data_IF_427439712876
#
_entry.id   IF_427439712876
#
_cell.length_a   1.000
_cell.length_b   1.000
_cell.length_c   1.000
_cell.angle_alpha   90.00
_cell.angle_beta   90.00
_cell.angle_gamma   90.00
#
_symmetry.space_group_name_H-M   'P 1'
#
loop_
_entity.id
_entity.type
_entity.pdbx_description
1 polymer ?
#
# COMPACT_ATOMS: atom_id res chain seq x y z
N UNK A 1 -24.51 4.49 3.03
CA UNK A 1 -25.20 3.36 2.33
C UNK A 1 -24.09 2.48 1.75
N UNK A 2 -24.85 1.32 1.54
CA UNK A 2 -23.85 -0.11 1.26
C UNK A 2 -23.03 0.23 0.09
N UNK A 3 -21.57 -0.04 0.18
CA UNK A 3 -20.32 0.43 -0.36
C UNK A 3 -20.15 -0.94 -1.24
N UNK A 4 -20.64 -1.58 -0.47
CA UNK A 4 -20.61 -3.34 -1.12
C UNK A 4 -21.42 -3.58 -2.43
N UNK A 5 -22.47 -2.71 -2.49
CA UNK A 5 -23.46 -2.89 -3.55
C UNK A 5 -22.81 -2.20 -4.57
N UNK A 6 -22.30 -1.32 -4.74
CA UNK A 6 -21.70 0.17 -5.74
C UNK A 6 -21.17 -0.44 -6.63
N UNK A 7 -20.02 -1.54 -6.92
CA UNK A 7 -19.17 -1.82 -8.30
C UNK A 7 -19.78 -3.30 -8.90
N UNK A 8 -20.01 -3.76 -9.63
CA UNK A 8 -19.87 -4.98 -10.67
C UNK A 8 -18.68 -4.77 -11.18
N UNK A 9 -17.86 -5.38 -11.73
CA UNK A 9 -16.99 -5.50 -12.52
C UNK A 9 -17.14 -6.44 -13.14
N UNK A 10 -16.53 -6.34 -14.72
CA UNK A 10 -16.68 -7.54 -15.54
C UNK A 10 -14.81 -8.46 -16.06
N UNK A 11 -14.76 -9.29 -15.52
CA UNK A 11 -13.82 -9.93 -15.55
C UNK A 11 -13.27 -9.90 -16.77
N UNK A 12 -13.75 -9.88 -18.04
CA UNK A 12 -13.56 -10.21 -19.57
C UNK A 12 -12.99 -8.67 -20.03
N UNK A 13 -13.52 -7.54 -19.20
CA UNK A 13 -12.71 -6.39 -19.62
C UNK A 13 -11.94 -5.94 -18.52
N UNK A 14 -11.88 -6.00 -17.67
CA UNK A 14 -11.41 -5.44 -16.50
C UNK A 14 -9.81 -6.23 -15.82
N UNK A 15 -10.44 -7.29 -15.59
CA UNK A 15 -9.26 -7.88 -15.14
C UNK A 15 -8.39 -9.36 -16.02
N UNK A 16 -9.28 -9.58 -17.11
CA UNK A 16 -8.04 -9.97 -17.75
C UNK A 16 -7.13 -9.95 -18.51
N UNK A 17 -6.31 -8.82 -18.66
CA UNK A 17 -5.33 -8.13 -19.05
C UNK A 17 -4.54 -8.82 -18.11
N UNK A 18 -4.59 -8.00 -17.18
CA UNK A 18 -3.27 -8.56 -15.74
C UNK A 18 -3.44 -10.01 -15.94
N UNK A 19 -4.45 -10.88 -15.89
CA UNK A 19 -4.59 -12.45 -15.18
C UNK A 19 -4.67 -13.35 -16.13
N UNK A 20 -4.55 -13.26 -17.70
CA UNK A 20 -4.08 -14.32 -18.37
C UNK A 20 -2.80 -14.01 -19.62
N UNK A 21 -2.13 -14.72 -20.42
CA UNK A 21 -1.68 -15.08 -21.31
C UNK A 21 -2.74 -15.13 -22.88
N UNK A 22 -2.05 -13.65 -23.48
CA UNK A 22 -2.46 -13.39 -24.77
C UNK A 22 -4.01 -13.58 -24.57
N UNK A 23 -4.80 -12.63 -24.34
CA UNK A 23 -6.60 -12.30 -23.98
C UNK A 23 -6.76 -11.79 -25.46
N UNK A 24 -8.19 -12.50 -25.87
CA UNK A 24 -9.16 -12.07 -26.32
C UNK A 24 -10.43 -11.53 -25.79
N UNK A 25 -11.04 -11.06 -25.24
CA UNK A 25 -12.25 -10.23 -24.97
C UNK A 25 -13.38 -10.89 -25.92
N UNK A 26 -13.24 -10.49 -27.02
CA UNK A 26 -14.27 -10.69 -27.61
C UNK A 26 -15.73 -10.43 -27.41
N UNK A 27 -15.68 -9.16 -27.61
CA UNK A 27 -17.00 -8.41 -26.61
C UNK A 27 -17.67 -8.40 -28.63
N UNK A 28 -19.02 -8.92 -28.03
CA UNK A 28 -20.24 -9.03 -29.04
C UNK A 28 -20.75 -7.48 -28.47
N UNK A 29 -21.02 -6.09 -29.33
CA UNK A 29 -21.53 -5.57 -28.80
C UNK A 29 -23.20 -5.30 -28.95
N UNK A 30 -23.57 -5.82 -30.48
CA UNK A 30 -24.65 -5.76 -30.88
C UNK A 30 -25.51 -7.10 -29.98
N UNK A 31 -25.16 -8.10 -29.05
CA UNK A 31 -25.53 -9.02 -28.25
C UNK A 31 -24.89 -8.86 -27.04
N UNK A 32 -24.43 -8.07 -26.75
CA UNK A 32 -23.73 -7.75 -25.41
C UNK A 32 -23.02 -8.69 -24.81
N UNK A 33 -22.65 -9.46 -25.63
CA UNK A 33 -22.24 -11.19 -25.67
C UNK A 33 -20.51 -10.76 -25.30
N UNK A 34 -19.73 -12.09 -24.46
CA UNK A 34 -18.27 -12.38 -24.18
C UNK A 34 -18.36 -14.09 -25.28
N UNK A 35 -17.23 -13.58 -26.16
CA UNK A 35 -16.43 -14.91 -26.64
C UNK A 35 -15.11 -15.29 -26.13
N UNK A 36 -15.12 -14.83 -24.92
CA UNK A 36 -13.17 -14.90 -24.92
C UNK A 36 -12.89 -16.07 -24.37
N UNK A 37 -11.36 -15.47 -25.63
CA UNK A 37 -10.41 -16.49 -25.50
C UNK A 37 -9.21 -16.42 -24.53
N UNK A 38 -8.16 -16.95 -24.00
CA UNK A 38 -7.04 -16.83 -23.31
C UNK A 38 -6.19 -18.05 -24.16
N UNK A 39 -4.77 -17.66 -24.15
CA UNK A 39 -4.02 -18.69 -24.92
C UNK A 39 -3.85 -19.36 -23.31
N UNK A 40 -3.01 -19.22 -22.30
CA UNK A 40 -3.35 -19.63 -20.86
C UNK A 40 -3.83 -18.62 -20.41
N UNK A 41 -4.33 -19.25 -18.62
CA UNK A 41 -4.87 -18.86 -17.54
C UNK A 41 -3.29 -18.37 -16.84
N UNK A 42 -3.30 -17.21 -16.60
CA UNK A 42 -2.67 -16.33 -15.90
C UNK A 42 -2.45 -16.62 -14.34
N UNK A 43 -1.42 -16.04 -13.59
CA UNK A 43 -0.09 -15.61 -14.10
C UNK A 43 0.69 -16.70 -14.62
N UNK A 44 1.13 -17.01 -15.78
CA UNK A 44 1.94 -17.96 -16.59
C UNK A 44 3.09 -17.35 -17.15
N UNK A 45 3.89 -18.18 -17.84
CA UNK A 45 5.29 -18.15 -17.60
C UNK A 45 5.16 -17.10 -19.09
N UNK A 46 4.69 -17.14 -20.11
CA UNK A 46 4.65 -16.12 -21.58
C UNK A 46 4.24 -14.91 -20.53
N UNK A 47 3.80 -14.61 -19.68
CA UNK A 47 3.49 -13.36 -19.27
C UNK A 47 4.50 -12.50 -18.65
N UNK A 48 5.69 -12.90 -18.57
CA UNK A 48 7.19 -12.34 -18.07
C UNK A 48 8.04 -12.87 -19.27
N UNK A 49 8.16 -14.22 -19.58
CA UNK A 49 9.01 -14.16 -20.64
C UNK A 49 8.91 -14.38 -21.97
N UNK A 50 7.35 -13.88 -22.72
CA UNK A 50 6.53 -13.99 -23.74
C UNK A 50 6.81 -15.26 -24.42
N UNK A 51 6.19 -15.02 -25.90
CA UNK A 51 6.27 -16.70 -26.50
C UNK A 51 6.94 -17.50 -26.59
N UNK A 52 6.94 -18.87 -26.33
CA UNK A 52 7.93 -19.52 -26.18
C UNK A 52 8.13 -20.49 -27.84
N UNK A 53 7.23 -19.90 -28.30
CA UNK A 53 7.15 -20.87 -29.69
C UNK A 53 8.69 -21.27 -30.16
N UNK A 54 9.18 -19.79 -30.41
CA UNK A 54 11.21 -19.80 -31.31
C UNK A 54 11.80 -20.50 -29.66
N UNK A 55 11.88 -20.14 -29.23
CA UNK A 55 12.65 -21.14 -27.88
C UNK A 55 12.23 -22.73 -27.94
N UNK A 56 10.63 -23.07 -28.18
CA UNK A 56 10.65 -24.76 -27.80
C UNK A 56 11.28 -24.68 -29.58
N UNK A 57 10.96 -24.26 -30.90
CA UNK A 57 11.88 -25.06 -31.96
C UNK A 57 13.24 -24.77 -32.08
N UNK A 58 14.03 -23.73 -31.97
CA UNK A 58 15.17 -24.35 -30.89
C UNK A 58 15.57 -25.11 -30.23
N UNK A 59 15.35 -25.23 -29.53
CA UNK A 59 15.54 -26.63 -28.43
C UNK A 59 15.21 -28.11 -28.70
N UNK A 60 14.34 -28.10 -29.74
CA UNK A 60 14.37 -29.69 -30.55
C UNK A 60 15.81 -30.10 -30.73
N UNK A 61 16.76 -29.16 -30.49
CA UNK A 61 17.47 -29.83 -31.32
C UNK A 61 18.71 -30.62 -30.15
N UNK A 62 18.86 -31.79 -29.64
CA UNK A 62 19.92 -31.78 -28.56
C UNK A 62 21.37 -31.20 -28.49
N UNK A 63 21.97 -31.02 -29.89
CA UNK A 63 23.20 -30.33 -30.06
C UNK A 63 23.01 -28.74 -29.90
N UNK A 64 21.91 -28.02 -30.46
CA UNK A 64 21.62 -26.74 -29.99
C UNK A 64 21.40 -26.77 -28.63
N UNK A 65 20.73 -27.38 -27.72
CA UNK A 65 20.42 -27.49 -25.71
C UNK A 65 21.73 -27.64 -25.50
N UNK A 66 22.77 -28.48 -25.94
CA UNK A 66 23.90 -29.07 -25.16
C UNK A 66 24.84 -27.32 -25.27
N UNK A 67 24.95 -26.24 -27.07
CA UNK A 67 25.90 -25.35 -27.13
C UNK A 67 25.13 -24.71 -26.16
N UNK A 68 23.91 -24.69 -26.37
CA UNK A 68 23.78 -23.11 -25.21
C UNK A 68 23.90 -23.27 -23.93
N UNK A 69 23.90 -24.19 -23.09
CA UNK A 69 23.40 -25.23 -22.07
C UNK A 69 25.70 -24.40 -21.45
N UNK A 70 26.50 -24.75 -22.86
CA UNK A 70 28.13 -24.69 -22.60
C UNK A 70 28.61 -23.82 -22.56
N UNK A 71 27.48 -22.55 -23.79
CA UNK A 71 28.43 -21.83 -23.52
C UNK A 71 28.13 -20.53 -22.69
N UNK A 72 27.24 -20.68 -21.76
CA UNK A 72 27.00 -19.35 -20.60
C UNK A 72 26.19 -18.78 -20.86
N UNK A 73 26.28 -18.32 -22.13
CA UNK A 73 25.40 -17.17 -23.03
C UNK A 73 23.92 -17.18 -22.74
N UNK A 74 23.75 -16.07 -22.81
CA UNK A 74 22.37 -15.79 -23.16
C UNK A 74 21.37 -16.28 -23.97
N UNK A 75 20.47 -17.05 -23.76
CA UNK A 75 19.13 -17.48 -25.15
C UNK A 75 18.74 -16.20 -25.60
N UNK A 76 18.90 -15.78 -26.54
CA UNK A 76 18.27 -15.00 -27.44
C UNK A 76 16.48 -15.07 -27.77
N UNK A 77 16.36 -16.37 -27.68
CA UNK A 77 14.94 -16.87 -28.25
C UNK A 77 13.83 -17.09 -27.20
N UNK A 78 14.46 -16.53 -25.92
CA UNK A 78 13.12 -16.26 -24.90
C UNK A 78 13.86 -15.14 -24.40
N UNK A 79 12.53 -13.94 -23.87
CA UNK A 79 12.88 -12.98 -22.71
C UNK A 79 13.35 -13.26 -21.57
N UNK A 80 14.52 -13.37 -20.32
CA UNK A 80 14.73 -13.51 -19.43
C UNK A 80 14.75 -11.98 -18.88
N UNK A 81 13.99 -11.63 -18.05
CA UNK A 81 13.35 -10.29 -17.03
C UNK A 81 14.85 -9.86 -15.96
N UNK A 82 15.73 -11.14 -16.01
CA UNK A 82 17.21 -10.95 -15.03
C UNK A 82 18.04 -10.04 -16.10
N UNK A 83 18.17 -10.17 -16.96
CA UNK A 83 19.10 -10.03 -18.32
C UNK A 83 18.72 -8.55 -19.37
N UNK A 84 17.52 -7.94 -18.70
CA UNK A 84 16.53 -6.49 -19.42
C UNK A 84 17.52 -5.82 -18.23
N UNK A 85 17.51 -4.59 -19.34
CA UNK A 85 17.98 -3.21 -19.10
C UNK A 85 17.02 -2.97 -17.75
N UNK A 86 17.33 -2.34 -16.98
CA UNK A 86 16.44 -1.79 -15.50
C UNK A 86 15.31 -1.36 -16.09
N UNK A 87 14.61 -0.23 -17.15
CA UNK A 87 13.56 -0.12 -17.52
C UNK A 87 12.98 -1.30 -17.99
N UNK A 88 13.26 -2.24 -19.31
CA UNK A 88 12.64 -3.32 -19.59
C UNK A 88 11.98 -4.17 -18.50
N UNK A 89 13.19 -3.89 -17.46
CA UNK A 89 12.93 -5.25 -16.63
C UNK A 89 12.06 -4.86 -15.54
N UNK A 90 12.08 -3.69 -15.20
CA UNK A 90 10.87 -3.22 -14.53
C UNK A 90 9.39 -3.24 -15.14
N UNK A 91 9.35 -2.63 -16.59
CA UNK A 91 8.16 -2.65 -17.58
C UNK A 91 7.48 -4.13 -17.37
N UNK A 92 8.25 -5.35 -17.63
CA UNK A 92 7.27 -6.52 -17.91
C UNK A 92 6.60 -6.39 -16.63
N UNK A 93 7.27 -5.82 -14.73
CA UNK A 93 6.10 -6.14 -13.88
C UNK A 93 4.92 -5.30 -14.11
N UNK A 94 5.32 -3.99 -14.14
CA UNK A 94 4.39 -2.88 -14.83
C UNK A 94 3.41 -2.99 -15.64
N UNK A 95 3.27 -4.08 -16.41
CA UNK A 95 2.34 -4.46 -17.79
C UNK A 95 1.43 -4.54 -16.73
N UNK A 96 1.21 -5.15 -15.28
CA UNK A 96 0.44 -5.56 -14.50
C UNK A 96 0.33 -4.65 -13.32
N UNK A 97 1.42 -4.29 -12.59
CA UNK A 97 1.72 -3.42 -11.32
C UNK A 97 1.53 -1.99 -11.97
N UNK A 98 0.73 -1.50 -12.48
CA UNK A 98 0.43 -0.01 -13.32
C UNK A 98 -1.48 0.11 -13.28
N UNK A 99 -1.26 1.34 -12.96
CA UNK A 99 -2.62 2.39 -13.78
C UNK A 99 -2.59 3.01 -14.80
N UNK A 100 -2.91 1.84 -15.72
CA UNK A 100 -2.56 2.53 -17.46
C UNK A 100 -3.93 2.99 -17.88
N UNK A 101 -4.07 3.76 -18.64
CA UNK A 101 -4.88 3.64 -19.63
C UNK A 101 -4.15 2.96 -20.92
N UNK A 102 -4.80 1.88 -21.79
CA UNK A 102 -4.58 1.41 -23.02
C UNK A 102 -5.46 2.27 -23.78
N UNK A 103 -4.07 2.29 -25.21
CA UNK A 103 -4.64 3.47 -26.11
C UNK A 103 -5.74 2.95 -27.07
N UNK A 104 -5.57 1.85 -27.50
CA UNK A 104 -7.20 1.33 -28.09
C UNK A 104 -7.90 0.42 -26.77
N UNK A 105 -8.59 0.98 -26.53
CA UNK A 105 -9.67 0.78 -25.18
C UNK A 105 -11.20 -0.18 -26.10
N UNK A 106 -10.98 0.45 -27.18
CA UNK A 106 -11.94 0.24 -27.80
C UNK A 106 -12.28 -0.91 -28.87
N UNK A 107 -11.08 -1.35 -29.30
CA UNK A 107 -11.18 -2.41 -29.93
C UNK A 107 -11.32 -3.90 -29.49
N UNK A 108 -12.73 -4.24 -28.59
CA UNK A 108 -12.40 -5.87 -28.10
C UNK A 108 -12.37 -6.66 -29.67
N UNK A 109 -12.21 -6.45 -30.53
CA UNK A 109 -12.54 -7.90 -31.70
C UNK A 109 -10.91 -7.88 -32.32
N UNK A 110 -9.65 -7.58 -32.25
CA UNK A 110 -8.66 -7.16 -32.73
C UNK A 110 -7.70 -7.82 -31.77
N UNK A 111 -7.00 -9.33 -32.74
CA UNK A 111 -5.89 -9.41 -31.87
C UNK A 111 -4.70 -8.60 -31.48
N UNK A 112 -4.20 -7.55 -31.65
CA UNK A 112 -3.79 -6.49 -31.54
C UNK A 112 -3.65 -5.82 -30.53
N UNK A 113 -4.87 -6.07 -29.38
CA UNK A 113 -5.49 -5.73 -28.44
C UNK A 113 -4.42 -5.80 -26.65
N UNK A 114 -3.41 -6.88 -27.13
CA UNK A 114 -2.07 -6.48 -25.93
C UNK A 114 -0.76 -6.51 -26.66
N UNK A 115 -0.38 -5.36 -26.89
CA UNK A 115 0.73 -4.94 -28.33
C UNK A 115 2.33 -5.05 -27.09
N UNK A 116 2.53 -4.47 -25.83
CA UNK A 116 3.21 -4.89 -24.79
C UNK A 116 3.94 -6.44 -24.78
N UNK A 117 5.12 -7.35 -25.15
CA UNK A 117 5.76 -8.11 -24.98
C UNK A 117 6.65 -7.93 -24.08
N UNK A 118 6.75 -8.88 -23.20
CA UNK A 118 8.01 -8.45 -22.27
C UNK A 118 9.54 -8.43 -23.40
N UNK A 119 10.24 -7.52 -22.70
CA UNK A 119 11.41 -6.72 -23.40
C UNK A 119 11.14 -5.69 -24.36
N UNK A 120 9.99 -5.30 -24.73
CA UNK A 120 9.78 -4.37 -25.21
C UNK A 120 9.76 -2.99 -24.66
N UNK A 121 8.36 -1.66 -25.06
CA UNK A 121 8.50 -0.57 -24.29
C UNK A 121 7.17 -0.15 -23.71
N UNK A 122 6.69 -0.30 -22.47
CA UNK A 122 5.37 -0.23 -21.98
C UNK A 122 5.12 0.82 -22.39
N UNK A 123 5.71 2.13 -22.12
CA UNK A 123 5.03 3.09 -22.63
C UNK A 123 4.81 3.44 -24.28
N UNK A 124 5.06 2.49 -24.93
CA UNK A 124 4.63 2.96 -26.60
C UNK A 124 3.46 2.15 -26.60
N UNK A 125 2.76 0.92 -25.21
CA UNK A 125 1.76 0.55 -25.52
C UNK A 125 0.68 0.95 -24.59
N UNK A 126 1.09 1.74 -23.59
CA UNK A 126 -0.16 2.61 -22.58
C UNK A 126 0.12 3.57 -21.95
N UNK A 127 -0.82 4.40 -21.45
CA UNK A 127 -0.51 5.62 -20.82
C UNK A 127 -0.47 5.79 -19.48
N UNK A 128 0.48 5.54 -18.51
CA UNK A 128 0.53 5.61 -17.18
C UNK A 128 -0.41 7.12 -16.31
N UNK A 129 -0.66 6.24 -15.19
CA UNK A 129 -1.55 7.50 -14.26
C UNK A 129 -0.70 7.74 -13.34
N UNK A 130 -0.99 9.27 -13.35
CA UNK A 130 -0.34 9.72 -12.38
C UNK A 130 -0.91 10.57 -11.43
N UNK A 131 -0.89 11.39 -10.09
CA UNK A 131 -1.77 11.84 -9.44
C UNK A 131 -2.28 13.48 -10.04
N UNK A 132 -1.74 13.97 -10.72
CA UNK A 132 -2.60 14.98 -11.87
C UNK A 132 -4.00 14.49 -12.59
N UNK A 133 -4.07 12.99 -12.62
CA UNK A 133 -4.97 12.52 -13.52
C UNK A 133 -6.27 11.35 -12.74
N UNK A 134 -5.46 11.09 -11.02
CA UNK A 134 -6.17 10.15 -10.76
C UNK A 134 -6.30 11.06 -9.22
N UNK A 135 -6.79 11.56 -8.41
CA UNK A 135 -6.50 11.96 -6.82
C UNK A 135 -7.03 10.66 -6.16
N UNK A 136 -8.10 9.96 -6.20
CA UNK A 136 -8.05 8.92 -5.37
C UNK A 136 -7.09 7.29 -5.13
N UNK A 137 -6.20 7.09 -6.64
CA UNK A 137 -5.33 6.30 -6.52
C UNK A 137 -4.02 6.98 -6.43
N UNK A 138 -3.60 7.85 -6.19
CA UNK A 138 -2.66 8.76 -5.30
C UNK A 138 -2.77 9.54 -4.05
N UNK A 139 -1.75 10.24 -3.68
CA UNK A 139 -1.73 11.08 -2.68
C UNK A 139 -1.33 12.31 -3.15
N UNK A 140 -1.11 13.84 -2.57
CA UNK A 140 -1.08 14.74 -3.35
C UNK A 140 0.36 14.76 -3.82
N UNK A 141 1.24 14.35 -3.63
CA UNK A 141 2.81 14.17 -3.09
C UNK A 141 3.24 13.07 -4.58
N UNK A 142 2.28 12.36 -5.21
CA UNK A 142 2.44 11.23 -6.35
C UNK A 142 2.63 10.37 -6.08
N UNK A 143 3.05 10.00 -4.45
CA UNK A 143 2.90 8.49 -3.95
C UNK A 143 1.19 7.57 -3.86
N UNK A 144 1.78 6.00 -4.50
CA UNK A 144 0.27 5.42 -4.52
C UNK A 144 -0.48 5.47 -3.16
N UNK A 145 -1.36 5.37 -3.56
CA UNK A 145 -3.11 5.27 -2.50
C UNK A 145 -3.29 3.76 -2.13
N UNK A 146 -2.77 2.87 -3.13
CA UNK A 146 -3.25 1.89 -3.45
C UNK A 146 -2.24 0.79 -3.95
N UNK A 147 -2.46 -0.55 -3.07
CA UNK A 147 -1.31 -1.50 -3.40
C UNK A 147 -1.89 -2.56 -4.81
N UNK A 148 -1.45 -3.72 -5.41
CA UNK A 148 -1.04 -3.70 -6.54
C UNK A 148 -0.35 -3.14 -7.62
N UNK A 149 -0.46 -1.76 -7.43
CA UNK A 149 0.30 -0.81 -8.76
C UNK A 149 1.72 -0.17 -8.52
N UNK A 150 2.46 -0.87 -7.93
CA UNK A 150 3.86 -0.73 -7.35
C UNK A 150 4.90 0.34 -8.91
N UNK A 151 4.68 -0.12 -10.01
CA UNK A 151 5.42 0.23 -10.86
C UNK A 151 5.22 2.11 -10.87
N UNK A 152 4.31 2.58 -10.90
CA UNK A 152 3.76 4.32 -10.95
C UNK A 152 4.78 4.64 -10.08
N UNK A 153 5.07 4.10 -9.13
CA UNK A 153 5.27 4.78 -7.89
C UNK A 153 6.77 4.37 -7.67
N UNK A 154 7.32 3.59 -8.28
CA UNK A 154 8.49 2.90 -7.98
C UNK A 154 9.70 3.38 -8.48
N UNK A 155 9.27 3.89 -10.05
CA UNK A 155 9.57 4.75 -11.33
C UNK A 155 10.20 6.06 -10.61
N UNK A 156 9.46 6.36 -9.94
CA UNK A 156 10.02 7.57 -8.94
C UNK A 156 10.52 7.63 -8.02
N UNK A 157 11.41 6.87 -7.64
CA UNK A 157 12.23 6.25 -6.18
C UNK A 157 13.41 7.09 -6.50
N UNK A 158 14.17 7.79 -5.89
CA UNK A 158 15.63 8.09 -6.50
C UNK A 158 16.86 6.59 -6.86
N UNK A 159 16.01 5.39 -5.88
CA UNK A 159 16.83 4.24 -6.52
C UNK A 159 16.66 3.68 -7.79
N UNK A 160 15.53 3.97 -8.52
CA UNK A 160 15.27 3.49 -10.09
C UNK A 160 16.24 4.73 -10.84
N UNK A 161 15.73 6.46 -10.44
CA UNK A 161 15.89 7.39 -11.33
C UNK A 161 17.51 8.11 -11.43
N UNK A 162 18.35 7.16 -10.20
CA UNK A 162 19.59 7.16 -10.16
C UNK A 162 20.47 6.43 -9.84
N UNK A 163 19.71 5.02 -9.82
CA UNK A 163 20.18 3.75 -9.48
C UNK A 163 19.81 2.93 -10.39
N UNK A 164 20.27 1.54 -10.06
CA UNK A 164 19.89 0.63 -10.68
C UNK A 164 18.62 -0.65 -10.45
N UNK A 165 18.07 0.18 -9.48
CA UNK A 165 16.52 -0.97 -8.74
C UNK A 165 16.03 -1.02 -9.76
N UNK A 166 15.56 -2.30 -9.54
CA UNK A 166 14.01 -2.99 -10.32
C UNK A 166 13.42 -3.80 -9.33
N UNK A 167 12.16 -4.09 -9.95
CA UNK A 167 11.38 -5.16 -9.04
C UNK A 167 11.99 -6.34 -8.67
N UNK A 168 13.32 -6.87 -9.44
CA UNK A 168 14.19 -7.89 -9.16
C UNK A 168 15.35 -8.05 -8.54
N UNK A 169 15.17 -6.51 -7.69
CA UNK A 169 16.59 -6.13 -6.67
C UNK A 169 15.78 -6.69 -5.55
N UNK A 170 14.86 -6.73 -5.14
CA UNK A 170 13.86 -7.70 -4.26
C UNK A 170 13.03 -8.44 -4.23
N UNK A 171 12.59 -8.77 -5.45
CA UNK A 171 12.01 -10.24 -6.01
C UNK A 171 12.16 -11.27 -6.36
N UNK A 172 11.98 -12.63 -6.30
CA UNK A 172 11.98 -13.47 -7.21
C UNK A 172 11.00 -14.10 -7.66
N UNK A 173 10.49 -14.81 -8.91
CA UNK A 173 9.36 -15.41 -9.21
C UNK A 173 9.38 -16.90 -9.23
N UNK A 174 10.39 -17.42 -9.00
CA UNK A 174 10.85 -18.95 -9.49
C UNK A 174 11.47 -19.43 -7.99
N UNK A 175 11.58 -18.63 -6.87
CA UNK A 175 11.57 -19.13 -5.19
C UNK A 175 10.75 -20.06 -4.47
N UNK A 176 11.44 -20.28 -3.25
CA UNK A 176 10.44 -21.27 -2.90
C UNK A 176 9.38 -20.78 -2.18
N UNK A 177 9.65 -19.47 -1.32
CA UNK A 177 8.45 -18.63 -0.74
C UNK A 177 7.29 -17.86 -1.34
N UNK A 178 6.61 -18.53 -1.71
CA UNK A 178 5.61 -17.85 -2.43
C UNK A 178 5.10 -16.19 -2.17
N UNK A 179 4.76 -16.17 -0.29
CA UNK A 179 4.58 -14.93 0.13
C UNK A 179 5.44 -13.94 -0.12
N UNK A 180 4.62 -12.82 -0.68
CA UNK A 180 5.78 -11.31 -1.65
C UNK A 180 6.62 -11.62 -2.31
N UNK A 181 6.87 -13.16 -2.39
CA UNK A 181 8.11 -13.60 -3.38
C UNK A 181 9.45 -12.78 -3.10
N UNK A 182 9.81 -12.27 -2.02
CA UNK A 182 10.66 -11.71 -1.72
C UNK A 182 12.32 -12.94 -1.52
N UNK A 183 13.48 -12.40 -2.20
CA UNK A 183 14.45 -13.05 -1.92
C UNK A 183 14.44 -13.25 -0.57
N UNK A 184 15.73 -14.22 -0.33
CA UNK A 184 16.40 -14.06 0.92
C UNK A 184 16.76 -13.09 1.43
N UNK A 185 16.51 -12.80 2.47
CA UNK A 185 16.91 -11.47 3.79
C UNK A 185 16.09 -9.79 2.83
N UNK A 186 15.56 -10.01 2.12
CA UNK A 186 14.80 -9.13 1.59
C UNK A 186 13.66 -8.55 2.69
N UNK A 187 13.84 -8.96 3.30
CA UNK A 187 11.82 -8.58 4.25
C UNK A 187 13.27 -7.90 5.82
N UNK A 188 14.40 -7.63 5.11
CA UNK A 188 15.55 -7.05 6.61
C UNK A 188 15.99 -5.70 5.54
N UNK A 189 16.98 -5.18 6.72
CA UNK A 189 17.69 -4.06 5.70
C UNK A 189 18.68 -4.05 4.89
N UNK A 190 18.92 -5.54 4.86
CA UNK A 190 19.90 -5.69 3.44
C UNK A 190 19.55 -5.60 2.31
N UNK A 191 17.70 -5.29 1.84
CA UNK A 191 17.47 -5.10 0.94
C UNK A 191 17.39 -3.68 0.62
N UNK A 192 17.72 -2.64 1.48
CA UNK A 192 18.38 -1.25 1.12
C UNK A 192 20.03 -1.56 1.04
N UNK A 193 21.00 -1.99 2.09
CA UNK A 193 22.44 -1.80 2.27
C UNK A 193 22.88 -2.63 1.46
N UNK A 194 22.65 -3.70 0.60
CA UNK A 194 22.97 -3.86 -0.62
C UNK A 194 23.75 -2.99 -1.87
N UNK A 195 22.85 -1.58 -1.40
CA UNK A 195 23.51 -0.60 -2.22
C UNK A 195 23.60 0.40 -1.47
N UNK A 196 22.98 0.64 -0.28
CA UNK A 196 23.45 1.80 0.73
C UNK A 196 24.57 0.88 1.88
N UNK A 197 25.39 0.31 1.73
CA UNK A 197 26.54 -0.19 2.46
C UNK A 197 26.89 0.58 3.34
N UNK A 198 27.34 1.90 3.37
CA UNK A 198 27.77 2.83 4.22
C UNK A 198 27.14 3.32 5.35
N UNK A 199 25.63 2.50 5.56
CA UNK A 199 24.65 2.89 6.38
C UNK A 199 24.62 1.41 7.43
N UNK A 200 25.50 0.64 7.26
CA UNK A 200 25.65 -0.85 7.94
C UNK A 200 25.73 -0.55 9.01
N UNK A 201 26.59 0.37 9.33
CA UNK A 201 27.10 0.59 10.53
C UNK A 201 26.62 1.87 11.21
N UNK A 202 25.75 2.53 10.63
CA UNK A 202 25.20 3.77 11.37
C UNK A 202 23.87 3.75 11.44
N UNK A 203 23.00 2.26 11.37
CA UNK A 203 21.67 2.53 11.52
C UNK A 203 21.30 3.06 12.87
N UNK A 204 21.34 2.93 13.96
CA UNK A 204 21.54 3.39 14.83
C UNK A 204 21.33 5.44 14.98
N UNK A 205 22.32 5.47 14.59
CA UNK A 205 22.92 7.03 13.98
C UNK A 205 21.57 7.99 12.85
N UNK A 206 21.57 7.41 12.18
CA UNK A 206 20.67 7.22 10.89
C UNK A 206 18.88 7.14 11.63
N UNK A 207 18.85 6.33 12.16
CA UNK A 207 17.33 6.12 12.44
C UNK A 207 16.93 6.73 13.38
N UNK A 208 17.59 6.85 14.32
CA UNK A 208 17.79 7.49 16.13
C UNK A 208 16.94 6.30 16.74
N UNK A 209 16.73 5.02 16.56
CA UNK A 209 15.98 3.64 16.96
C UNK A 209 16.87 3.17 17.70
N UNK A 210 16.93 2.27 18.72
CA UNK A 210 17.81 1.09 18.98
C UNK A 210 18.10 -0.03 18.19
N UNK A 211 18.93 -0.76 17.87
CA UNK A 211 19.14 -1.24 16.76
C UNK A 211 18.53 -2.75 16.98
N UNK A 212 17.60 -3.41 16.46
CA UNK A 212 16.75 -4.34 16.28
C UNK A 212 15.48 -4.06 16.37
N UNK A 213 14.98 -2.89 17.07
CA UNK A 213 13.84 -2.33 16.98
C UNK A 213 13.28 -2.23 15.62
N UNK A 214 11.50 -2.40 15.98
CA UNK A 214 11.26 -1.81 14.55
C UNK A 214 11.14 -0.28 13.37
N UNK A 215 11.43 0.83 14.83
CA UNK A 215 11.58 2.02 14.14
C UNK A 215 13.33 1.79 13.92
N UNK A 216 14.43 1.26 13.80
CA UNK A 216 15.93 0.37 12.98
C UNK A 216 15.63 0.21 11.52
N UNK A 217 14.35 -0.43 11.42
CA UNK A 217 14.42 -0.83 10.31
C UNK A 217 13.85 0.17 8.95
N UNK A 218 14.47 -0.08 7.60
CA UNK A 218 14.87 0.88 6.73
C UNK A 218 13.15 1.19 5.67
N UNK A 219 12.71 0.13 5.87
CA UNK A 219 11.61 -0.40 4.94
C UNK A 219 9.88 1.00 5.97
N UNK A 220 10.62 1.08 7.35
CA UNK A 220 9.84 1.64 7.77
C UNK A 220 9.47 2.79 8.01
N UNK A 221 10.48 3.66 7.14
CA UNK A 221 10.37 4.81 6.83
C UNK A 221 10.28 5.40 5.74
N UNK A 222 11.25 4.36 4.97
CA UNK A 222 11.20 4.49 3.56
C UNK A 222 10.01 3.86 2.35
N UNK A 223 9.49 3.06 3.16
CA UNK A 223 8.39 2.02 2.40
C UNK A 223 7.26 1.92 3.60
N UNK A 224 6.75 2.81 3.73
CA UNK A 224 6.01 2.37 4.95
C UNK A 224 4.71 2.36 4.16
N UNK A 225 3.96 1.97 5.76
CA UNK A 225 2.36 0.87 4.96
C UNK A 225 1.42 2.68 4.59
N UNK A 226 1.22 3.16 3.73
CA UNK A 226 0.24 3.88 3.61
C UNK A 226 -0.11 3.56 2.60
N UNK A 227 -0.23 2.86 1.80
CA UNK A 227 -1.16 2.44 0.73
C UNK A 227 -2.15 1.29 1.38
N UNK A 228 -3.33 1.49 0.37
CA UNK A 228 -4.32 0.47 0.95
C UNK A 228 -4.51 -0.78 0.04
N UNK A 229 -4.49 -1.85 0.50
CA UNK A 229 -4.84 -3.17 -0.44
C UNK A 229 -5.44 -4.15 0.48
N UNK A 230 -6.29 -5.11 -0.11
CA UNK A 230 -6.43 -6.42 0.48
C UNK A 230 -7.19 -6.24 2.21
N UNK A 231 -7.39 -5.30 2.10
CA UNK A 231 -8.41 -4.90 3.68
C UNK A 231 -7.28 -4.82 4.26
N UNK A 232 -6.32 -3.75 3.95
CA UNK A 232 -5.29 -3.36 4.64
C UNK A 232 -4.18 -2.26 4.72
N UNK A 233 -3.35 -2.15 5.11
CA UNK A 233 -2.03 -1.31 4.76
C UNK A 233 -1.12 -2.27 4.36
N UNK A 234 -0.66 -2.03 3.25
CA UNK A 234 0.75 -2.69 2.11
C UNK A 234 1.72 -1.14 1.98
N UNK A 235 2.56 -2.22 1.62
CA UNK A 235 4.36 -0.95 1.67
C UNK A 235 3.68 0.11 0.49
N UNK A 236 4.07 1.03 0.53
CA UNK A 236 4.32 2.04 -0.50
C UNK A 236 5.57 1.77 -1.28
N UNK A 237 5.66 1.58 -2.79
CA UNK A 237 6.92 1.81 -3.35
C UNK A 237 7.29 2.36 -4.21
N UNK A 238 7.00 3.70 -3.46
CA UNK A 238 8.02 4.81 -3.69
C UNK A 238 9.06 5.00 -2.76
N UNK A 239 10.25 4.84 -2.95
CA UNK A 239 11.16 4.68 -2.25
C UNK A 239 11.69 6.27 -1.47
N UNK A 240 11.05 7.13 -0.32
CA UNK A 240 11.42 8.29 -0.34
C UNK A 240 11.66 9.04 1.09
N UNK A 241 11.84 9.61 1.33
CA UNK A 241 12.32 10.11 2.91
C UNK A 241 11.08 10.75 3.59
N UNK A 242 10.62 10.43 4.86
CA UNK A 242 9.74 10.98 5.38
C UNK A 242 9.71 12.63 5.48
N UNK A 243 8.25 13.01 5.23
CA UNK A 243 8.19 14.34 5.36
C UNK A 243 6.88 14.64 6.14
N UNK A 244 6.66 15.58 7.02
CA UNK A 244 5.70 16.10 7.75
C UNK A 244 4.79 17.23 6.85
N UNK A 245 3.47 16.87 6.72
CA UNK A 245 2.60 17.97 6.10
C UNK A 245 1.23 17.65 6.28
N UNK A 246 0.62 19.01 6.65
CA UNK A 246 -0.52 19.18 7.72
C UNK A 246 -1.32 19.77 6.81
N UNK A 247 -0.77 20.19 5.04
CA UNK A 247 -1.70 21.53 4.26
C UNK A 247 -3.03 20.61 4.07
N UNK A 248 -3.36 19.18 4.16
CA UNK A 248 -4.47 18.94 3.74
C UNK A 248 -5.09 17.59 4.51
N UNK A 249 -6.75 17.70 4.62
CA UNK A 249 -7.23 16.14 5.25
C UNK A 249 -6.83 15.14 3.88
N UNK A 250 -6.20 15.24 2.76
CA UNK A 250 -5.76 14.20 1.48
C UNK A 250 -4.29 14.25 1.72
N UNK A 251 -3.46 14.88 2.69
CA UNK A 251 -2.03 14.63 2.53
C UNK A 251 -1.29 13.02 3.11
N UNK A 252 -0.63 12.15 2.62
CA UNK A 252 0.02 11.24 2.93
C UNK A 252 0.48 10.83 4.29
N UNK A 253 -0.30 10.27 5.19
CA UNK A 253 0.23 9.88 6.91
C UNK A 253 1.79 9.44 6.40
N UNK A 254 2.53 10.05 7.43
CA UNK A 254 3.79 9.98 7.88
C UNK A 254 4.17 8.81 8.42
N UNK A 255 5.14 8.55 7.89
CA UNK A 255 6.33 7.40 8.67
C UNK A 255 6.03 7.29 10.40
N UNK A 256 6.67 8.52 10.91
CA UNK A 256 7.11 8.96 12.18
C UNK A 256 5.84 8.78 12.89
N UNK A 257 4.69 9.34 12.41
CA UNK A 257 3.34 9.46 13.28
C UNK A 257 2.54 7.73 12.80
N UNK A 258 3.03 7.23 11.66
CA UNK A 258 2.16 5.86 12.11
C UNK A 258 2.91 4.74 13.07
N UNK A 259 3.61 4.60 13.60
CA UNK A 259 4.75 3.95 14.27
C UNK A 259 3.99 5.54 16.17
N UNK A 260 4.48 6.34 15.76
CA UNK A 260 4.08 7.63 17.58
C UNK A 260 2.67 8.00 17.21
N UNK A 261 1.75 6.75 17.11
CA UNK A 261 -0.11 7.55 17.05
C UNK A 261 0.01 8.36 17.74
N UNK A 262 0.83 8.87 18.79
CA UNK A 262 0.21 9.58 19.71
C UNK A 262 0.99 11.11 20.28
N UNK A 263 1.62 11.02 18.77
CA UNK A 263 2.38 12.37 18.46
C UNK A 263 1.78 13.17 17.63
N UNK A 264 2.14 14.68 17.37
CA UNK A 264 1.74 15.55 16.68
C UNK A 264 2.05 15.96 15.11
N UNK A 265 1.64 16.19 14.08
CA UNK A 265 2.73 16.55 12.89
C UNK A 265 3.58 17.52 13.70
N UNK A 266 3.48 18.67 14.07
CA UNK A 266 4.49 19.62 14.54
C UNK A 266 5.66 19.10 15.40
N UNK A 267 5.45 17.66 16.26
CA UNK A 267 6.48 17.24 16.71
C UNK A 267 7.02 16.40 15.69
N UNK A 268 6.53 15.65 14.74
CA UNK A 268 6.96 15.02 13.67
C UNK A 268 8.41 16.07 12.99
N UNK A 269 7.69 17.15 12.58
CA UNK A 269 8.53 18.64 11.54
C UNK A 269 9.57 18.97 12.87
N UNK A 270 9.38 18.98 14.14
CA UNK A 270 10.83 19.70 14.92
C UNK A 270 11.67 18.20 14.69
N UNK A 271 11.77 17.24 15.14
CA UNK A 271 12.19 16.24 14.84
C UNK A 271 12.92 15.87 14.20
N UNK A 272 12.17 16.03 12.50
CA UNK A 272 12.82 16.33 11.27
C UNK A 272 13.71 17.49 10.54
N UNK A 273 13.37 18.44 11.57
CA UNK A 273 14.59 19.30 11.69
C UNK A 273 15.65 19.44 12.30
N UNK A 274 15.21 18.46 13.63
CA UNK A 274 16.62 18.43 14.20
C UNK A 274 17.57 17.82 13.83
N UNK A 275 16.94 15.94 13.63
CA UNK A 275 17.59 14.96 13.68
C UNK A 275 18.40 15.10 11.61
N UNK A 276 18.19 15.25 11.11
CA UNK A 276 17.94 15.64 9.33
C UNK A 276 18.61 16.75 8.84
N UNK A 277 18.19 17.52 9.20
CA UNK A 277 18.30 19.38 8.99
C UNK A 277 17.08 19.40 7.59
N UNK A 278 15.87 19.08 7.89
CA UNK A 278 14.92 19.13 6.94
C UNK A 278 14.53 20.52 6.95
N UNK A 279 14.05 21.45 6.26
CA UNK A 279 13.51 22.44 6.41
C UNK A 279 11.60 22.44 6.86
N UNK A 280 11.73 23.40 8.27
CA UNK A 280 10.59 23.15 9.13
C UNK A 280 9.37 23.16 8.31
N UNK A 281 8.64 22.61 8.07
CA UNK A 281 7.27 22.58 7.38
C UNK A 281 6.26 23.36 8.14
N UNK A 282 5.65 23.89 7.56
CA UNK A 282 4.39 24.33 8.35
C UNK A 282 3.13 23.47 8.27
N UNK A 283 2.58 23.73 9.94
CA UNK A 283 1.36 22.65 9.83
C UNK A 283 0.35 23.31 10.51
N UNK A 284 -0.56 22.89 10.06
CA UNK A 284 -2.21 24.50 10.89
C UNK A 284 -1.93 24.33 12.76
N UNK A 285 -2.68 24.94 12.94
CA UNK A 285 -2.67 25.13 14.35
C UNK A 285 -3.29 23.65 15.42
N UNK A 286 -4.32 22.86 14.61
CA UNK A 286 -4.92 21.75 15.19
C UNK A 286 -3.82 20.63 14.84
N UNK A 287 -2.69 20.67 14.31
CA UNK A 287 -1.88 19.81 14.00
C UNK A 287 -0.90 19.84 15.05
N UNK A 288 -0.60 20.90 15.81
CA UNK A 288 -0.12 21.30 16.88
C UNK A 288 -0.18 20.74 18.33
N UNK A 289 -1.65 20.67 18.48
CA UNK A 289 -2.13 20.39 20.15
C UNK A 289 -2.81 18.71 19.58
N UNK A 290 -3.29 18.02 19.10
CA UNK A 290 -3.53 16.97 18.55
C UNK A 290 -2.56 16.25 18.20
N UNK A 291 -2.89 14.59 18.19
CA UNK A 291 -1.95 13.98 17.90
C UNK A 291 -2.48 13.47 16.46
N UNK A 292 -1.75 13.24 15.69
CA UNK A 292 -1.88 13.29 13.78
C UNK A 292 -2.66 11.93 13.57
N UNK A 293 -2.78 10.94 14.50
CA UNK A 293 -3.63 9.50 14.23
C UNK A 293 -4.92 9.83 14.42
N UNK A 294 -5.13 11.40 15.55
CA UNK A 294 -6.69 10.82 15.76
C UNK A 294 -7.11 12.14 14.95
N UNK A 295 -6.46 13.01 14.30
CA UNK A 295 -6.97 13.86 13.24
C UNK A 295 -7.34 13.27 11.86
N UNK A 296 -5.82 12.13 11.26
CA UNK A 296 -6.57 11.11 10.64
C UNK A 296 -7.42 10.37 10.95
N UNK A 297 -8.17 9.62 11.47
CA UNK A 297 -9.29 8.98 12.11
C UNK A 297 -10.02 9.56 12.39
N UNK A 298 -10.62 11.15 12.91
CA UNK A 298 -11.76 11.73 12.97
C UNK A 298 -12.03 12.80 12.14
N UNK A 299 -11.05 13.44 11.17
CA UNK A 299 -11.30 14.49 9.94
C UNK A 299 -10.53 13.85 8.88
N UNK A 300 -9.52 12.99 9.07
CA UNK A 300 -8.89 12.48 7.25
C UNK A 300 -10.17 11.70 6.58
N UNK A 301 -9.71 11.38 5.10
CA UNK A 301 -10.64 10.73 4.10
C UNK A 301 -10.49 9.71 4.49
N UNK A 302 -11.21 8.78 3.43
CA UNK A 302 -11.50 7.49 3.62
C UNK A 302 -9.88 6.10 4.04
N UNK A 303 -8.92 7.06 3.09
CA UNK A 303 -8.03 6.12 3.04
C UNK A 303 -6.75 6.38 4.47
N UNK A 304 -6.62 7.68 4.62
CA UNK A 304 -6.22 8.32 5.96
C UNK A 304 -6.69 7.68 7.10
N UNK A 305 -8.15 7.58 7.27
CA UNK A 305 -9.02 6.65 8.36
C UNK A 305 -8.43 5.05 8.13
N UNK A 306 -8.38 4.39 7.02
CA UNK A 306 -7.84 3.16 7.33
C UNK A 306 -6.51 2.96 7.43
N UNK A 307 -6.03 3.74 6.98
CA UNK A 307 -4.01 3.35 7.24
C UNK A 307 -3.67 3.50 8.41
N UNK A 308 -4.31 4.97 9.46
CA UNK A 308 -4.42 5.18 10.83
C UNK A 308 -5.17 4.15 11.38
N UNK A 309 -6.05 3.60 11.23
CA UNK A 309 -7.02 2.60 11.69
C UNK A 309 -5.98 1.06 12.39
N UNK A 310 -5.43 0.40 10.60
CA UNK A 310 -4.78 -0.32 10.32
C UNK A 310 -3.54 -0.18 11.60
N UNK A 311 -2.55 0.96 11.48
CA UNK A 311 -1.49 1.00 12.56
C UNK A 311 -1.60 0.78 13.67
N UNK A 312 -3.09 1.26 14.46
CA UNK A 312 -3.54 1.33 16.30
C UNK A 312 -3.18 -0.23 16.35
N UNK A 313 -3.95 -1.04 15.22
CA UNK A 313 -3.21 -2.48 15.80
C UNK A 313 -2.34 -3.42 15.32
N UNK A 314 -1.03 -2.22 15.33
CA UNK A 314 0.34 -3.36 14.99
C UNK A 314 0.90 -3.04 16.47
N UNK A 315 1.79 -4.47 16.25
CA UNK A 315 2.10 -4.46 17.75
C UNK A 315 3.38 -3.52 17.87
N UNK A 316 4.15 -3.18 17.17
CA UNK A 316 5.02 -1.94 16.89
C UNK A 316 4.95 -0.49 16.97
N UNK A 317 3.68 -0.36 16.97
CA UNK A 317 2.84 1.13 16.71
C UNK A 317 1.76 1.34 18.79
N UNK A 318 1.69 0.09 18.75
CA UNK A 318 1.18 -0.10 20.19
C UNK A 318 2.18 0.02 21.33
N UNK A 319 3.75 -0.34 20.98
CA UNK A 319 4.60 -0.39 21.77
C UNK A 319 5.12 1.18 22.01
N UNK A 320 5.35 1.53 20.79
CA UNK A 320 5.50 3.24 20.86
C UNK A 320 4.73 4.25 20.94
N UNK A 321 3.53 4.19 21.06
CA UNK A 321 2.61 5.00 21.64
C UNK A 321 1.58 4.57 22.42
N UNK A 322 1.77 3.69 23.18
CA UNK A 322 1.05 3.11 23.93
C UNK A 322 -0.31 2.92 23.58
N UNK A 323 -1.50 1.91 24.35
CA UNK A 323 -2.64 1.39 23.86
C UNK A 323 -3.33 1.81 24.68
N UNK A 324 -3.41 2.74 25.71
CA UNK A 324 -4.40 2.94 27.13
C UNK A 324 -5.61 4.11 26.17
N UNK A 325 -5.20 4.82 25.15
CA UNK A 325 -6.35 5.44 24.51
C UNK A 325 -7.00 5.16 22.96
N UNK A 326 -6.37 4.33 22.33
CA UNK A 326 -6.96 3.57 21.34
C UNK A 326 -8.10 3.54 21.31
N UNK A 327 -8.91 2.24 22.12
CA UNK A 327 -10.11 1.98 22.02
C UNK A 327 -11.68 3.04 21.57
N UNK A 328 -11.73 3.89 22.58
CA UNK A 328 -12.82 5.20 21.69
C UNK A 328 -12.47 5.41 20.52
N UNK A 329 -11.34 5.39 19.56
CA UNK A 329 -11.21 5.92 18.36
C UNK A 329 -11.64 4.51 17.38
N UNK A 330 -11.21 3.88 17.72
CA UNK A 330 -11.49 2.75 16.76
C UNK A 330 -12.89 2.06 16.68
N UNK A 331 -13.43 1.87 18.31
CA UNK A 331 -15.27 2.17 18.46
C UNK A 331 -16.23 2.92 17.42
N UNK A 332 -15.93 4.09 17.21
CA UNK A 332 -16.07 5.22 16.66
C UNK A 332 -16.32 5.01 15.37
N UNK A 333 -15.33 4.21 14.93
CA UNK A 333 -14.89 3.69 13.40
C UNK A 333 -15.94 2.66 12.77
N UNK A 334 -16.16 1.97 14.10
CA UNK A 334 -17.14 1.03 13.50
C UNK A 334 -18.56 1.07 12.88
N UNK A 335 -18.63 2.78 12.89
CA UNK A 335 -19.92 3.36 12.50
C UNK A 335 -19.24 4.01 11.30
N UNK A 336 -18.30 3.71 10.94
CA UNK A 336 -17.37 4.73 9.41
C UNK A 336 -18.37 3.95 8.07
N UNK A 337 -18.73 4.84 7.00
CA UNK A 337 -19.76 4.56 6.36
C UNK A 337 -18.81 3.92 4.95
N UNK A 338 -17.68 3.38 5.32
CA UNK A 338 -16.89 2.22 4.22
C UNK A 338 -16.97 1.03 5.41
N UNK A 339 -17.17 0.05 4.91
CA UNK A 339 -17.59 -1.20 4.89
C UNK A 339 -15.90 -1.56 5.54
N UNK A 340 -14.87 -1.76 4.88
CA UNK A 340 -12.97 -2.21 5.02
C UNK A 340 -12.78 -1.11 5.90
N UNK A 341 -13.17 -0.20 6.00
CA UNK A 341 -12.85 0.74 7.72
C UNK A 341 -13.20 0.23 8.88
N UNK A 342 -14.79 -0.16 8.54
CA UNK A 342 -14.97 -1.01 9.94
C UNK A 342 -14.39 -2.38 9.99
N UNK A 343 -14.16 -3.33 9.12
CA UNK A 343 -13.53 -4.45 9.69
C UNK A 343 -11.97 -4.15 9.76
N UNK A 344 -11.29 -3.36 9.52
CA UNK A 344 -9.90 -2.91 10.00
C UNK A 344 -9.80 -2.45 10.93
N UNK A 345 -10.69 -1.43 11.59
CA UNK A 345 -11.32 -0.75 13.20
C UNK A 345 -11.29 -1.98 13.69
N UNK A 346 -12.43 -3.04 13.82
CA UNK A 346 -12.76 -4.16 14.46
C UNK A 346 -11.50 -5.07 14.60
N UNK A 347 -10.32 -5.11 13.78
CA UNK A 347 -9.38 -6.28 13.64
C UNK A 347 -8.45 -5.70 14.79
N UNK A 348 -7.99 -4.04 14.37
CA UNK A 348 -7.12 -3.50 15.40
C UNK A 348 -8.07 -3.16 17.07
N UNK A 349 -9.28 -3.35 17.19
CA UNK A 349 -9.83 -3.22 18.78
C UNK A 349 -9.33 -4.63 19.36
N UNK A 350 -9.37 -5.84 17.88
CA UNK A 350 -8.85 -7.06 18.79
C UNK A 350 -7.86 -7.48 19.32
N UNK A 351 -6.82 -6.70 18.38
CA UNK A 351 -5.34 -6.60 18.70
C UNK A 351 -5.18 -5.52 19.89
N UNK A 352 -5.57 -4.75 20.00
CA UNK A 352 -5.70 -3.31 21.18
C UNK A 352 -5.89 -4.25 22.60
N UNK A 353 -7.37 -5.03 22.29
CA UNK A 353 -7.87 -5.30 23.59
C UNK A 353 -7.43 -6.61 24.18
N UNK A 354 -7.28 -7.40 23.02
CA UNK A 354 -7.02 -8.94 23.09
C UNK A 354 -8.43 -9.56 23.45
N UNK A 355 -8.97 -9.00 23.25
CA UNK A 355 -10.84 -9.71 23.35
C UNK A 355 -11.39 -9.37 21.95
N UNK A 356 -12.16 -10.76 21.22
CA UNK A 356 -12.79 -10.57 19.64
C UNK A 356 -14.14 -10.66 20.39
N UNK A 357 -14.67 -9.84 20.26
CA UNK A 357 -16.68 -9.44 20.52
C UNK A 357 -17.01 -9.50 19.12
N UNK A 358 -17.86 -10.50 18.70
CA UNK A 358 -18.43 -11.14 17.28
C UNK A 358 -19.13 -9.76 16.54
N UNK A 359 -18.43 -9.50 15.72
CA UNK A 359 -18.90 -8.16 14.70
C UNK A 359 -19.01 -8.66 12.93
N UNK A 360 -19.76 -8.46 12.56
CA UNK A 360 -19.55 -8.54 11.32
C UNK A 360 -20.08 -6.83 11.07
N UNK A 361 -19.04 -6.54 9.83
CA UNK A 361 -19.08 -4.93 9.08
C UNK A 361 -20.33 -4.58 8.40
N UNK A 362 -20.65 -5.38 7.82
CA UNK A 362 -22.04 -5.15 7.25
C UNK A 362 -23.10 -5.06 7.88
N UNK A 363 -23.15 -5.79 9.36
CA UNK A 363 -24.14 -5.54 10.38
C UNK A 363 -25.16 -4.33 9.83
N UNK A 364 -26.39 -4.38 10.90
CA UNK A 364 -26.89 -2.58 10.78
C UNK A 364 -26.41 -1.59 11.44
N UNK A 365 -26.33 -0.43 11.61
CA UNK A 365 -26.13 0.66 12.18
C UNK A 365 -25.74 0.40 13.80
N UNK A 366 -27.06 0.18 14.08
CA UNK A 366 -27.82 -0.56 15.82
C UNK A 366 -27.22 -1.63 16.45
N UNK A 367 -26.80 -2.57 15.19
CA UNK A 367 -25.96 -3.91 15.61
C UNK A 367 -24.17 -3.61 15.67
N UNK A 368 -23.90 -2.19 15.26
CA UNK A 368 -22.69 -2.19 15.51
C UNK A 368 -22.22 -1.13 16.15
N UNK A 369 -23.16 -0.28 16.62
CA UNK A 369 -22.89 0.22 17.71
C UNK A 369 -23.19 0.10 19.16
N UNK A 370 -24.04 -1.32 19.28
CA UNK A 370 -23.99 -2.21 20.32
C UNK A 370 -22.59 -2.80 20.47
N UNK A 371 -21.66 -3.11 19.47
CA UNK A 371 -20.43 -3.88 19.86
C UNK A 371 -18.98 -2.21 19.82
N UNK A 372 -19.84 -1.34 19.41
CA UNK A 372 -18.98 -0.27 19.84
C UNK A 372 -18.77 0.34 21.40
N UNK A 373 -20.07 0.15 21.89
CA UNK A 373 -20.46 0.96 23.22
C UNK A 373 -20.18 -0.86 24.38
N UNK A 374 -19.74 -1.59 23.61
CA UNK A 374 -19.27 -2.75 24.81
C UNK A 374 -17.60 -2.58 25.15
N UNK A 375 -16.59 -2.19 23.85
CA UNK A 375 -15.78 -2.19 23.99
C UNK A 375 -15.40 -0.55 24.84
N UNK A 376 -16.02 0.49 24.46
CA UNK A 376 -16.04 1.80 24.90
C UNK A 376 -16.60 1.50 26.89
N UNK A 377 -17.66 0.30 26.82
CA UNK A 377 -18.15 0.42 28.40
C UNK A 377 -16.63 -0.31 29.10
N UNK A 378 -15.91 -1.50 29.02
CA UNK A 378 -14.83 -2.16 29.03
C UNK A 378 -13.49 -0.99 29.25
N UNK A 379 -13.39 -0.58 28.07
CA UNK A 379 -12.52 0.86 28.21
C UNK A 379 -12.61 1.76 29.71
N UNK A 380 -13.68 2.08 29.51
CA UNK A 380 -14.00 3.22 30.93
C UNK A 380 -13.80 1.90 31.78
N UNK A 381 -13.91 1.20 32.35
CA UNK A 381 -13.83 0.30 33.67
C UNK A 381 -12.80 0.30 33.58
N UNK A 382 -12.02 -0.45 32.86
CA UNK A 382 -10.43 -0.38 32.90
C UNK A 382 -9.57 0.84 33.00
N UNK A 383 -9.72 1.96 32.67
CA UNK A 383 -9.36 3.22 32.48
C UNK A 383 -9.39 3.58 34.16
N UNK A 384 -10.86 3.46 34.73
CA UNK A 384 -11.21 3.87 36.30
C UNK A 384 -10.61 3.03 36.90
N UNK A 385 -10.12 1.76 36.92
CA UNK A 385 -9.82 1.15 37.87
C UNK A 385 -8.13 1.48 37.82
N UNK A 386 -7.62 1.46 36.95
CA UNK A 386 -5.76 1.69 36.80
C UNK A 386 -5.94 2.89 36.91
N UNK A 387 -6.44 4.07 36.75
CA UNK A 387 -6.06 5.76 36.88
C UNK A 387 -5.63 5.98 35.53
N UNK A 388 -4.77 5.34 34.58
CA UNK A 388 -4.57 5.32 33.88
C UNK A 388 -4.73 6.04 32.27
N UNK A 389 -4.13 6.73 31.57
CA UNK A 389 -4.86 7.83 30.77
C UNK A 389 -3.57 7.85 29.46
N UNK A 390 -3.95 8.42 28.21
CA UNK A 390 -3.00 8.15 27.04
C UNK A 390 -2.55 9.81 26.98
N UNK A 391 -1.29 10.12 26.30
CA UNK A 391 -0.80 11.62 26.38
C UNK A 391 -1.88 12.62 25.62
N UNK A 392 -1.43 13.72 26.30
CA UNK A 392 -2.42 14.81 25.91
C UNK A 392 -3.03 15.13 24.95
N UNK A 393 -2.13 14.95 23.90
CA UNK A 393 -1.93 15.18 22.19
C UNK A 393 -3.34 13.69 21.72
N UNK A 394 -3.55 12.57 22.22
CA UNK A 394 -4.98 12.20 21.91
C UNK A 394 -6.04 12.26 22.98
N UNK A 395 -5.78 13.34 23.33
CA UNK A 395 -7.65 13.83 24.05
C UNK A 395 -7.84 13.11 24.96
N UNK A 396 -7.00 12.37 25.71
CA UNK A 396 -7.41 11.44 26.69
C UNK A 396 -6.82 11.68 27.91
N UNK A 397 -7.65 13.00 28.25
CA UNK A 397 -6.79 13.57 30.06
C UNK A 397 -7.78 13.17 31.48
N UNK A 398 -8.86 12.23 30.96
CA UNK A 398 -8.91 12.26 32.34
C UNK A 398 -9.44 10.19 32.13
N UNK A 399 -8.99 9.34 32.80
CA UNK A 399 -9.32 8.12 32.92
C UNK A 399 -11.02 7.86 32.31
N UNK A 400 -10.60 7.02 31.63
CA UNK A 400 -11.89 6.48 30.79
C UNK A 400 -13.01 7.82 30.54
N UNK A 401 -11.99 8.58 29.67
CA UNK A 401 -13.28 9.85 29.27
C UNK A 401 -12.14 10.43 28.28
N UNK A 402 -12.69 11.15 26.99
CA UNK A 402 -12.00 11.91 26.39
C UNK A 402 -12.77 13.41 26.11
N UNK A 403 -11.64 14.52 25.37
CA UNK A 403 -12.35 15.44 26.12
C UNK A 403 -13.09 15.65 24.30
N UNK A 404 -14.42 14.98 24.81
CA UNK A 404 -15.37 14.62 23.92
C UNK A 404 -15.77 15.81 22.99
N UNK A 405 -16.03 17.01 23.64
CA UNK A 405 -16.46 18.18 22.60
C UNK A 405 -15.38 18.30 21.37
N UNK A 406 -14.24 18.40 21.84
CA UNK A 406 -12.77 18.54 20.92
C UNK A 406 -12.99 17.58 20.08
N UNK A 407 -13.05 16.60 20.41
CA UNK A 407 -13.27 15.35 19.39
C UNK A 407 -14.71 14.91 18.41
N UNK A 408 -15.79 15.87 19.04
CA UNK A 408 -16.65 16.33 18.25
C UNK A 408 -16.49 17.06 17.25
N UNK A 409 -15.99 18.63 17.81
CA UNK A 409 -15.43 19.24 16.73
C UNK A 409 -14.82 18.64 15.27
N UNK A 410 -13.65 17.69 16.32
CA UNK A 410 -13.21 17.61 14.92
C UNK A 410 -13.55 16.44 13.56
N UNK A 411 -14.57 15.80 14.39
CA UNK A 411 -15.54 14.93 13.36
C UNK A 411 -16.47 15.52 12.56
N UNK A 412 -16.75 16.31 13.30
CA UNK A 412 -17.33 17.50 12.94
C UNK A 412 -17.04 18.01 11.09
N UNK A 413 -15.84 17.87 11.20
CA UNK A 413 -14.87 18.30 9.79
C UNK A 413 -14.70 17.33 9.12
N UNK A 414 -15.20 16.18 9.52
CA UNK A 414 -14.40 14.70 8.35
C UNK A 414 -14.51 15.13 7.00
N UNK A 415 -13.75 15.12 5.98
CA UNK A 415 -13.70 14.52 4.72
C UNK A 415 -14.51 13.10 4.53
N UNK A 416 -15.82 13.24 4.23
CA UNK A 416 -16.62 12.49 3.48
C UNK A 416 -16.50 12.30 1.79
N UNK A 417 -15.73 12.90 1.32
CA UNK A 417 -15.87 13.08 -0.30
C UNK A 417 -15.54 11.44 -0.10
N UNK A 418 -16.51 10.99 -1.18
CA UNK A 418 -16.63 9.76 -2.17
C UNK A 418 -15.44 9.11 -2.54
N UNK A 419 -14.51 7.89 -1.69
CA UNK A 419 -13.80 6.94 -2.45
C UNK A 419 -14.32 6.27 -3.39
N UNK A 420 -14.15 5.76 -4.57
CA UNK A 420 -14.38 4.72 -5.23
C UNK A 420 -13.08 3.89 -5.90
N UNK A 421 -13.03 2.81 -5.41
CA UNK A 421 -12.12 1.56 -5.43
C UNK A 421 -12.08 0.59 -7.38
N UNK A 422 -13.23 1.19 -7.64
CA UNK A 422 -13.30 0.86 -8.87
C UNK A 422 -12.26 0.58 -9.94
N UNK A 423 -11.96 -0.88 -10.27
CA UNK A 423 -10.77 -0.59 -11.05
C UNK A 423 -10.86 -0.29 -12.70
#
# INVERSE_FOLDING_TARGET
PDDWRQSVTTWNQDCIRCHSVGPHPNKDFETNKWDTKVTELGIACAACHGPAEKHMRAHRNPLHRHKVRSSGEADPTIVNPARLDKERSAEVCGQCHSFVTFFDNNNFHEPTWREFRAGGKLDQHVKLWTAKNDQNRFWPDGSGRIGGREYNTMIMSGCFTEGEMTCLSCHTMHGDEPRDQLKPLMKSNEACLQCHEDMRERVAEHTFHDIGSSGSQCYNCHMTYTSYALLGAVRMHRVDSPTASGRSTRDRPNACNLCHLDKTLAWTGEKLTERYGQKATYVTDDHHNVAASVMWMMKGDAMQRTVAAWHMGQAWAIEASGDKWMVPYLSKLLADPYSAIRLIAHRSLVEVTGENIPFYYIWTAAERQKVADQYLAKWVAARQADGETGPPETLNVEPGRLQDDVVEQIYRQRDNKKFSLSE
#
